data_IF_767204711083
#
_entry.id   IF_767204711083
#
_cell.length_a   1.000
_cell.length_b   1.000
_cell.length_c   1.000
_cell.angle_alpha   90.00
_cell.angle_beta   90.00
_cell.angle_gamma   90.00
#
_symmetry.space_group_name_H-M   'P 1'
#
loop_
_entity.id
_entity.type
_entity.pdbx_description
1 polymer ?
#
# COMPACT_ATOMS: atom_id res chain seq x y z
N UNK A 1 -2.41 -12.82 -7.18
CA UNK A 1 -1.54 -14.29 -6.54
C UNK A 1 -0.88 -13.74 -5.43
N UNK A 2 -0.42 -14.39 -4.05
CA UNK A 2 0.88 -14.18 -3.99
C UNK A 2 1.91 -14.39 -3.94
N UNK A 3 3.25 -13.65 -3.86
CA UNK A 3 4.47 -13.15 -5.05
C UNK A 3 4.24 -12.03 -6.16
N UNK A 4 3.24 -11.47 -6.47
CA UNK A 4 2.79 -10.52 -7.50
C UNK A 4 3.52 -9.31 -7.18
N UNK A 5 4.36 -9.42 -8.07
CA UNK A 5 4.73 -7.32 -8.01
C UNK A 5 3.90 -6.60 -8.81
N UNK A 6 3.96 -5.90 -7.94
CA UNK A 6 2.78 -4.86 -8.01
C UNK A 6 3.71 -3.23 -8.20
N UNK A 7 3.36 -2.52 -8.90
CA UNK A 7 3.69 -1.07 -9.09
C UNK A 7 2.93 0.13 -8.33
N UNK A 8 2.73 0.38 -7.21
CA UNK A 8 2.26 1.62 -6.82
C UNK A 8 2.69 2.92 -7.07
N UNK A 9 1.61 3.59 -7.37
CA UNK A 9 2.16 5.45 -7.47
C UNK A 9 0.52 5.98 -6.59
N UNK A 10 0.89 6.50 -5.56
CA UNK A 10 0.02 7.93 -4.91
C UNK A 10 0.95 8.48 -4.14
N UNK A 11 0.57 10.00 -3.28
CA UNK A 11 0.17 10.20 -2.22
C UNK A 11 -0.18 9.97 -0.90
N UNK A 12 0.21 10.02 -0.15
CA UNK A 12 0.11 9.01 1.41
C UNK A 12 0.52 10.13 2.12
N UNK A 13 -0.20 10.17 3.97
CA UNK A 13 0.82 11.06 4.70
C UNK A 13 1.55 10.27 5.49
N UNK A 14 3.05 11.61 5.95
CA UNK A 14 3.94 11.09 6.19
C UNK A 14 3.97 10.62 7.70
N UNK A 15 2.90 10.89 8.20
CA UNK A 15 2.61 10.70 9.80
C UNK A 15 2.64 12.07 10.86
N UNK A 16 3.66 13.49 10.04
CA UNK A 16 3.84 14.37 11.27
C UNK A 16 3.36 15.22 10.54
N UNK A 17 2.17 15.10 9.13
CA UNK A 17 1.18 16.66 9.20
C UNK A 17 1.19 16.71 7.66
N UNK A 18 2.39 16.39 7.09
CA UNK A 18 2.44 15.95 6.05
C UNK A 18 2.08 15.28 4.55
N UNK A 19 2.53 15.01 3.83
CA UNK A 19 2.49 14.01 2.69
C UNK A 19 3.91 13.30 2.14
N UNK A 20 4.10 12.20 1.44
CA UNK A 20 5.28 11.22 1.07
C UNK A 20 4.14 11.60 -0.01
N UNK A 21 5.06 11.54 -1.80
CA UNK A 21 5.03 11.16 -2.73
C UNK A 21 5.22 9.60 -2.61
N UNK A 22 4.75 8.46 -3.18
CA UNK A 22 4.71 6.80 -2.97
C UNK A 22 5.24 6.72 -4.38
N UNK A 23 5.91 6.13 -4.87
CA UNK A 23 6.17 5.50 -6.43
C UNK A 23 7.10 4.26 -6.24
N UNK A 24 6.39 2.96 -5.94
CA UNK A 24 7.48 1.77 -5.61
C UNK A 24 6.59 0.97 -6.03
N UNK A 25 7.58 -0.30 -6.49
CA UNK A 25 7.25 -1.87 -6.80
C UNK A 25 7.55 -2.25 -5.26
N UNK A 26 6.27 -3.03 -4.79
CA UNK A 26 6.06 -4.04 -4.38
C UNK A 26 5.60 -5.32 -4.35
N UNK A 27 5.14 -6.05 -3.56
CA UNK A 27 4.69 -7.65 -3.76
C UNK A 27 4.06 -7.61 -2.87
N UNK A 28 2.70 -8.66 -3.29
CA UNK A 28 1.64 -8.73 -3.02
C UNK A 28 1.87 -10.36 -1.89
N UNK A 29 2.37 -10.06 -0.67
CA UNK A 29 2.52 -10.76 0.61
C UNK A 29 2.00 -11.40 1.61
N UNK A 30 0.36 -10.61 1.78
CA UNK A 30 -0.17 -10.52 2.57
C UNK A 30 -1.73 -10.64 2.07
N UNK A 31 -2.89 -10.88 2.84
CA UNK A 31 -4.38 -10.86 2.95
C UNK A 31 -4.78 -10.46 4.30
N UNK A 32 -6.36 -9.61 3.67
CA UNK A 32 -6.88 -9.47 4.85
C UNK A 32 -8.62 -9.85 4.63
N UNK A 33 -9.29 -10.31 5.71
CA UNK A 33 -10.89 -10.07 5.09
C UNK A 33 -11.66 -9.10 4.73
N UNK A 34 -10.87 -7.70 4.90
CA UNK A 34 -11.25 -6.73 4.61
C UNK A 34 -10.67 -6.32 3.18
N UNK A 35 -9.85 -6.94 2.34
CA UNK A 35 -9.01 -6.01 1.43
C UNK A 35 -10.11 -6.98 0.23
N UNK A 36 -10.77 -6.71 0.02
CA UNK A 36 -12.20 -7.52 -1.28
C UNK A 36 -11.86 -6.36 -2.65
N UNK A 37 -12.04 -7.57 -3.34
CA UNK A 37 -12.28 -6.75 -4.98
C UNK A 37 -11.12 -6.37 -5.75
N UNK A 38 -10.88 -6.30 -6.87
CA UNK A 38 -9.72 -6.12 -7.84
C UNK A 38 -9.16 -4.42 -6.72
N UNK A 39 -8.17 -4.39 -7.64
CA UNK A 39 -7.44 -2.59 -6.87
C UNK A 39 -7.32 -2.07 -5.73
N UNK A 40 -7.68 -2.88 -4.62
CA UNK A 40 -7.90 -2.98 -3.49
C UNK A 40 -6.01 -3.71 -2.83
N UNK A 41 -5.90 -3.02 -1.90
CA UNK A 41 -5.07 -2.88 -1.30
C UNK A 41 -4.38 -2.60 0.00
N UNK A 42 -3.72 -2.78 1.19
CA UNK A 42 -3.31 -2.20 2.54
C UNK A 42 -1.71 -2.91 2.47
N UNK A 43 -1.66 -1.04 2.93
CA UNK A 43 0.17 -0.87 2.75
C UNK A 43 0.46 -1.39 3.94
N UNK A 44 1.63 -2.41 4.05
CA UNK A 44 2.21 -2.42 5.29
C UNK A 44 3.62 -1.42 5.69
N UNK A 45 3.09 -0.59 6.06
CA UNK A 45 4.29 0.61 6.27
C UNK A 45 5.51 0.43 8.02
N UNK A 46 5.37 -0.66 8.66
CA UNK A 46 6.30 -1.36 9.55
C UNK A 46 5.83 -1.47 10.69
N UNK A 47 5.96 -1.68 11.93
CA UNK A 47 5.49 -1.66 13.42
C UNK A 47 5.59 -0.73 14.10
N UNK A 48 4.83 -1.37 15.52
CA UNK A 48 4.90 0.01 16.09
C UNK A 48 3.91 1.09 16.45
N UNK A 49 4.03 2.25 17.49
CA UNK A 49 3.30 2.98 17.33
C UNK A 49 3.44 4.20 16.38
N UNK A 50 4.47 4.80 15.88
CA UNK A 50 4.64 5.30 14.94
C UNK A 50 4.01 5.04 13.09
N UNK A 51 4.49 3.80 13.23
CA UNK A 51 3.62 2.79 11.82
C UNK A 51 2.38 2.68 11.95
N UNK A 52 2.03 2.64 13.12
CA UNK A 52 0.41 2.36 13.43
C UNK A 52 -0.57 3.46 13.07
N UNK A 53 0.44 4.74 13.39
CA UNK A 53 -0.64 6.23 13.40
C UNK A 53 -0.41 6.34 11.76
N UNK A 54 0.65 6.35 10.96
CA UNK A 54 0.77 6.68 9.99
C UNK A 54 -0.13 5.78 9.09
N UNK A 55 -0.43 4.15 9.70
CA UNK A 55 -1.11 3.57 8.38
C UNK A 55 -2.63 3.90 9.39
N UNK A 56 -3.10 4.54 9.64
CA UNK A 56 -4.53 4.99 10.43
C UNK A 56 -4.81 6.04 9.97
N UNK A 57 -4.50 6.68 8.95
CA UNK A 57 -4.60 7.99 8.26
C UNK A 57 -4.26 7.77 7.11
N UNK A 58 -4.11 6.52 6.52
CA UNK A 58 -3.88 6.03 4.91
C UNK A 58 -5.62 5.32 4.29
N UNK A 59 -6.12 6.45 3.71
CA UNK A 59 -7.26 6.53 3.07
C UNK A 59 -7.41 6.79 1.60
N UNK A 60 -6.65 6.49 0.63
CA UNK A 60 -6.21 7.48 -0.56
C UNK A 60 -6.63 6.65 -1.58
N UNK A 61 -6.81 7.25 -3.07
CA UNK A 61 -6.79 6.85 -4.43
C UNK A 61 -5.51 6.39 -4.16
N UNK A 62 -5.03 5.46 -5.61
CA UNK A 62 -3.70 4.77 -5.81
C UNK A 62 -4.41 4.19 -7.58
N UNK A 63 -2.61 4.48 -7.87
CA UNK A 63 -2.08 3.70 -9.41
C UNK A 63 -1.72 2.37 -8.75
N UNK A 64 -2.80 1.53 -9.08
CA UNK A 64 -2.24 0.07 -8.88
C UNK A 64 -1.84 -0.55 -10.22
N UNK A 65 -0.32 -0.86 -11.08
CA UNK A 65 -0.16 -1.95 -11.98
C UNK A 65 0.07 -2.72 -11.90
N UNK A 66 -0.51 -4.44 -12.06
CA UNK A 66 0.41 -5.07 -11.89
C UNK A 66 1.29 -5.74 -12.79
N UNK A 67 2.25 -6.30 -12.47
CA UNK A 67 3.34 -7.39 -13.26
C UNK A 67 3.13 -8.44 -13.28
N UNK A 68 2.44 -8.68 -14.58
CA UNK A 68 2.40 -10.20 -14.70
C UNK A 68 3.68 -11.36 -15.56
N UNK A 69 4.39 -12.53 -14.73
CA UNK A 69 5.09 -13.07 -15.94
C UNK A 69 4.70 -13.51 -17.22
N UNK A 70 5.53 -13.61 -18.01
CA UNK A 70 5.07 -14.36 -19.75
C UNK A 70 5.44 -15.46 -18.99
#
# INVERSE_FOLDING_TARGET
PYGLPVWIDTTIPDGTGGDEHLARLMIAQDTGSAILGPARMDIFVGSGAAAGHRAGLIRHPVAFTVLWPR
#
